data_IF_797025032692
#
_entry.id   IF_797025032692
#
_cell.length_a   1.000
_cell.length_b   1.000
_cell.length_c   1.000
_cell.angle_alpha   90.00
_cell.angle_beta   90.00
_cell.angle_gamma   90.00
#
_symmetry.space_group_name_H-M   'P 1'
#
loop_
_entity.id
_entity.type
_entity.pdbx_description
1 polymer ?
#
# COMPACT_ATOMS: atom_id res chain seq x y z
N UNK A 1 -9.54 7.48 27.00
CA UNK A 1 -10.20 7.23 25.80
C UNK A 1 -10.03 5.52 25.82
N UNK A 2 -11.34 4.77 25.44
CA UNK A 2 -11.12 3.77 25.53
C UNK A 2 -10.57 3.22 24.59
N UNK A 3 -10.32 1.62 24.80
CA UNK A 3 -9.19 1.00 23.92
C UNK A 3 -10.34 0.52 22.69
N UNK A 4 -11.55 0.26 22.57
CA UNK A 4 -12.17 0.24 21.30
C UNK A 4 -12.12 1.35 20.76
N UNK A 5 -12.24 2.90 21.44
CA UNK A 5 -12.29 4.21 20.30
C UNK A 5 -11.28 4.28 19.57
N UNK A 6 -9.72 3.80 20.31
CA UNK A 6 -8.33 3.61 19.81
C UNK A 6 -8.27 2.45 18.50
N UNK A 7 -8.93 1.18 18.66
CA UNK A 7 -8.74 0.17 17.79
C UNK A 7 -9.69 1.54 16.26
N UNK A 8 -10.64 1.75 16.79
CA UNK A 8 -11.82 2.33 15.51
C UNK A 8 -11.00 3.48 14.91
N UNK A 9 -10.13 4.20 16.13
CA UNK A 9 -9.65 5.45 15.32
C UNK A 9 -8.34 5.05 14.39
N UNK A 10 -7.57 4.02 14.72
CA UNK A 10 -7.17 3.30 13.51
C UNK A 10 -7.12 2.32 12.78
N UNK A 11 -8.44 1.77 12.60
CA UNK A 11 -9.10 1.65 11.65
C UNK A 11 -9.53 2.45 10.68
N UNK A 12 -9.50 3.34 11.09
CA UNK A 12 -9.86 4.92 10.66
C UNK A 12 -9.08 5.28 9.48
N UNK A 13 -7.93 5.60 10.18
CA UNK A 13 -6.62 5.74 9.48
C UNK A 13 -6.07 5.02 8.74
N UNK A 14 -5.73 3.71 8.73
CA UNK A 14 -4.94 2.99 7.79
C UNK A 14 -6.07 2.55 7.12
N UNK A 15 -6.97 3.04 6.75
CA UNK A 15 -7.91 2.78 5.74
C UNK A 15 -7.95 3.42 4.38
N UNK A 16 -6.96 4.36 4.42
CA UNK A 16 -6.81 5.46 3.23
C UNK A 16 -5.50 5.48 3.55
N UNK A 17 -4.86 5.55 2.55
CA UNK A 17 -3.15 6.20 1.99
C UNK A 17 -3.30 7.54 2.23
N UNK A 18 -1.75 7.33 2.73
CA UNK A 18 -1.13 8.58 3.16
C UNK A 18 -0.33 8.67 2.09
N UNK A 19 0.02 10.21 1.35
CA UNK A 19 0.67 10.50 -0.11
C UNK A 19 1.42 11.51 -0.12
N UNK A 20 1.74 12.00 1.23
CA UNK A 20 2.41 12.63 1.62
C UNK A 20 3.06 12.65 3.09
N UNK A 21 4.02 12.53 3.46
CA UNK A 21 4.72 12.32 4.88
C UNK A 21 5.93 13.20 4.83
N UNK A 22 5.80 13.81 6.25
CA UNK A 22 7.48 14.62 6.83
C UNK A 22 8.40 13.77 6.89
N UNK A 23 9.01 13.67 5.94
CA UNK A 23 9.96 12.96 5.63
C UNK A 23 11.49 13.71 6.46
N UNK A 24 11.15 14.69 7.44
CA UNK A 24 12.70 15.35 7.93
C UNK A 24 12.33 14.49 9.79
N UNK A 25 11.51 13.60 9.76
CA UNK A 25 11.04 12.99 11.04
C UNK A 25 11.55 11.48 10.83
N UNK A 26 12.21 10.58 11.51
CA UNK A 26 12.45 9.54 11.82
C UNK A 26 11.78 8.54 12.64
N UNK A 27 11.45 7.53 12.36
CA UNK A 27 11.08 6.22 13.00
C UNK A 27 11.83 6.06 14.00
N UNK A 28 11.73 5.55 15.73
CA UNK A 28 12.21 5.36 16.60
C UNK A 28 12.18 3.31 16.49
N UNK A 29 13.47 3.17 16.66
CA UNK A 29 14.51 1.96 16.46
C UNK A 29 13.06 0.98 16.95
N UNK A 30 12.74 1.27 18.79
CA UNK A 30 11.53 0.25 19.07
C UNK A 30 10.42 0.22 17.88
N UNK A 31 9.76 1.71 17.78
CA UNK A 31 8.77 1.48 16.86
C UNK A 31 8.87 0.40 15.36
N UNK A 32 9.81 0.90 15.29
CA UNK A 32 10.50 0.46 14.05
C UNK A 32 10.77 -1.53 13.74
N UNK A 33 11.14 -1.92 14.96
CA UNK A 33 11.05 -3.06 15.75
C UNK A 33 9.85 -3.94 15.66
N UNK A 34 8.61 -3.08 16.99
CA UNK A 34 7.35 -3.37 16.50
C UNK A 34 6.51 -3.48 15.75
N UNK A 35 7.12 -2.80 14.32
CA UNK A 35 6.18 -3.05 13.31
C UNK A 35 6.72 -3.51 12.76
N UNK A 36 8.60 -4.11 11.68
CA UNK A 36 8.75 -5.33 11.85
C UNK A 36 8.23 -6.98 12.35
N UNK A 37 8.41 -6.66 13.71
CA UNK A 37 7.50 -8.18 14.51
C UNK A 37 6.02 -8.82 13.67
N UNK A 38 5.60 -7.50 13.95
CA UNK A 38 3.81 -7.55 13.73
C UNK A 38 3.79 -8.37 12.17
N UNK A 39 4.57 -7.84 10.96
CA UNK A 39 4.66 -7.85 9.23
C UNK A 39 5.54 -9.31 9.58
N UNK A 40 6.09 -9.83 10.69
CA UNK A 40 7.05 -11.19 10.40
C UNK A 40 5.99 -12.15 10.94
N UNK A 41 5.33 -12.26 12.18
CA UNK A 41 4.50 -12.77 12.49
C UNK A 41 3.52 -12.84 12.66
N UNK A 42 3.10 -12.45 11.74
CA UNK A 42 1.25 -12.53 11.06
C UNK A 42 0.53 -14.11 10.81
N UNK A 43 -0.39 -14.43 11.21
CA UNK A 43 -0.78 -15.59 10.80
C UNK A 43 -0.67 -16.41 9.30
N UNK A 44 -0.56 -17.10 9.15
CA UNK A 44 -0.56 -17.77 7.67
C UNK A 44 -0.97 -19.49 7.61
N UNK A 45 -1.70 -19.25 6.51
CA UNK A 45 -1.73 -21.09 6.64
C UNK A 45 -0.28 -22.09 7.13
N UNK A 46 -1.02 -22.87 7.74
CA UNK A 46 -0.20 -23.57 8.71
C UNK A 46 0.71 -23.02 9.07
N UNK A 47 1.25 -21.81 9.83
CA UNK A 47 2.29 -20.87 9.86
C UNK A 47 3.56 -21.04 9.04
N UNK A 48 3.01 -21.46 7.64
CA UNK A 48 4.32 -20.89 6.53
C UNK A 48 4.14 -19.77 5.46
N UNK A 49 5.26 -18.98 5.87
CA UNK A 49 5.35 -17.63 5.76
C UNK A 49 5.84 -17.86 3.81
N UNK A 50 4.78 -17.17 3.41
CA UNK A 50 4.86 -17.36 1.65
C UNK A 50 5.62 -16.05 1.53
N UNK A 51 6.54 -15.70 2.00
CA UNK A 51 7.06 -13.98 1.44
C UNK A 51 8.38 -13.49 2.49
N UNK A 52 9.15 -12.45 1.89
CA UNK A 52 10.19 -12.46 2.46
C UNK A 52 10.13 -10.41 2.81
N UNK A 53 10.53 -10.12 3.72
CA UNK A 53 10.56 -8.86 3.97
C UNK A 53 11.68 -7.85 3.71
N UNK A 54 12.35 -6.91 3.33
CA UNK A 54 13.14 -5.94 3.11
C UNK A 54 12.65 -4.48 3.70
N UNK A 55 13.17 -3.93 4.38
CA UNK A 55 12.67 -2.89 5.36
C UNK A 55 13.64 -1.66 4.96
N UNK A 56 13.56 -0.42 4.22
CA UNK A 56 14.35 0.58 3.96
C UNK A 56 13.89 1.80 4.82
N UNK A 57 14.58 2.15 5.58
CA UNK A 57 14.71 3.53 6.36
C UNK A 57 15.65 4.76 5.21
N UNK A 58 16.12 4.25 4.34
CA UNK A 58 17.16 5.33 3.36
C UNK A 58 16.63 6.34 2.85
N UNK A 59 16.21 7.16 3.14
CA UNK A 59 15.31 7.82 1.99
C UNK A 59 15.73 8.31 0.52
N UNK A 60 17.69 7.85 0.24
CA UNK A 60 17.99 7.63 -0.89
C UNK A 60 17.39 6.23 -1.45
N UNK A 61 17.04 5.36 -1.02
CA UNK A 61 16.76 3.89 -1.12
C UNK A 61 15.37 4.27 -1.64
N UNK A 62 14.50 4.69 -0.84
CA UNK A 62 13.16 4.54 -0.60
C UNK A 62 12.99 5.44 -1.95
N UNK A 63 13.65 6.46 -2.03
CA UNK A 63 13.25 7.59 -3.61
C UNK A 63 13.95 7.00 -4.73
N UNK A 64 14.70 6.36 -5.05
CA UNK A 64 14.93 5.62 -6.14
C UNK A 64 13.77 4.22 -6.46
N UNK A 65 13.58 3.55 -5.34
CA UNK A 65 12.20 2.70 -5.25
C UNK A 65 11.13 3.28 -6.15
N UNK A 66 10.41 4.61 -5.24
CA UNK A 66 9.70 5.47 -5.54
C UNK A 66 9.74 5.88 -7.38
N UNK A 67 10.80 6.09 -7.91
CA UNK A 67 10.93 6.42 -9.09
C UNK A 67 10.49 5.20 -9.90
N UNK A 68 10.09 4.33 -9.82
CA UNK A 68 10.28 2.81 -10.89
C UNK A 68 8.88 2.29 -10.41
N UNK A 69 8.12 2.95 -9.01
CA UNK A 69 6.54 2.71 -9.34
C UNK A 69 5.69 3.07 -10.46
N UNK A 70 4.84 2.15 -11.13
CA UNK A 70 3.96 2.40 -12.78
C UNK A 70 3.70 4.04 -12.26
N UNK A 71 3.69 4.54 -13.57
CA UNK A 71 3.12 5.72 -13.70
C UNK A 71 1.72 5.25 -14.01
N UNK A 72 0.17 6.31 -13.72
CA UNK A 72 -0.46 6.20 -14.05
C UNK A 72 -0.60 7.30 -14.75
N UNK A 73 -1.02 7.17 -16.22
CA UNK A 73 -1.68 8.79 -16.88
C UNK A 73 -2.94 8.79 -16.26
N UNK A 74 -3.49 10.56 -15.97
CA UNK A 74 -4.34 10.90 -15.47
C UNK A 74 -5.51 10.54 -16.69
N UNK A 75 -5.65 10.15 -17.17
CA UNK A 75 -6.21 10.00 -18.06
C UNK A 75 -7.42 8.41 -18.06
N UNK A 76 -7.48 8.27 -16.63
CA UNK A 76 -8.13 7.62 -16.61
C UNK A 76 -9.47 7.45 -16.19
N UNK A 77 -9.88 8.81 -16.46
CA UNK A 77 -11.13 8.96 -16.60
C UNK A 77 -11.95 9.86 -18.64
N UNK A 78 -11.68 9.07 -19.22
CA UNK A 78 -12.44 8.28 -20.38
C UNK A 78 -13.90 9.08 -20.38
N UNK A 79 -14.64 9.16 -19.22
CA UNK A 79 -15.83 9.43 -18.75
C UNK A 79 -15.91 11.18 -18.59
N UNK A 80 -14.39 11.60 -17.88
CA UNK A 80 -14.65 12.73 -17.50
C UNK A 80 -13.94 13.92 -18.91
N UNK A 81 -13.16 12.72 -19.83
CA UNK A 81 -12.81 13.55 -21.64
C UNK A 81 -13.99 13.67 -22.03
N UNK A 82 -14.75 12.59 -22.24
CA UNK A 82 -15.79 12.73 -23.42
C UNK A 82 -16.89 13.72 -22.53
N UNK A 83 -17.26 14.46 -21.02
CA UNK A 83 -17.87 14.98 -20.99
C UNK A 83 -17.81 16.32 -20.89
N UNK A 84 -16.36 16.42 -21.28
CA UNK A 84 -15.83 17.93 -21.57
C UNK A 84 -15.40 18.62 -23.09
N UNK A 85 -15.41 17.78 -23.82
CA UNK A 85 -15.22 17.82 -25.28
C UNK A 85 -13.32 18.62 -25.56
N UNK A 86 -12.39 18.55 -24.06
CA UNK A 86 -11.33 18.76 -24.72
C UNK A 86 -10.45 17.78 -25.33
N UNK A 87 -9.61 17.55 -26.00
CA UNK A 87 -8.65 16.99 -26.36
C UNK A 87 -7.23 17.12 -25.33
N UNK A 88 -7.17 16.26 -24.22
CA UNK A 88 -6.27 16.40 -23.59
C UNK A 88 -4.86 15.46 -23.91
N UNK A 89 -3.98 16.34 -23.83
CA UNK A 89 -2.65 15.71 -24.31
C UNK A 89 -2.10 15.13 -23.14
N UNK A 90 -1.97 13.46 -22.71
CA UNK A 90 -1.86 13.59 -21.82
C UNK A 90 -0.27 12.70 -21.85
N UNK A 91 0.13 12.36 -23.16
CA UNK A 91 1.33 11.74 -23.51
C UNK A 91 2.74 11.98 -22.38
N UNK A 92 2.65 12.77 -21.61
CA UNK A 92 3.66 12.79 -20.56
C UNK A 92 3.34 13.60 -19.43
N UNK A 93 2.11 13.44 -19.37
CA UNK A 93 1.77 13.27 -17.50
C UNK A 93 1.36 12.15 -16.84
N UNK A 94 2.26 11.69 -15.96
CA UNK A 94 2.65 10.27 -15.41
C UNK A 94 2.85 10.85 -13.88
N UNK A 95 2.05 10.52 -13.26
CA UNK A 95 2.31 10.37 -11.51
C UNK A 95 2.40 9.23 -11.29
N UNK A 96 3.47 9.34 -10.33
CA UNK A 96 4.51 8.02 -9.74
C UNK A 96 3.20 7.87 -8.05
N UNK A 97 3.50 6.79 -7.63
CA UNK A 97 2.38 6.69 -6.40
C UNK A 97 3.44 6.63 -5.57
N UNK A 98 2.89 8.03 -4.75
CA UNK A 98 3.33 8.68 -3.39
C UNK A 98 3.43 7.88 -2.03
N UNK A 99 2.25 7.32 -2.07
CA UNK A 99 2.23 6.80 -0.68
C UNK A 99 3.43 5.47 -0.42
N UNK A 100 4.42 5.73 -0.93
CA UNK A 100 5.24 4.45 -0.70
C UNK A 100 7.00 5.72 -0.39
N UNK A 101 6.60 6.72 -0.93
CA UNK A 101 7.34 7.72 -0.12
C UNK A 101 7.28 8.37 1.18
N UNK A 102 7.54 7.91 2.20
CA UNK A 102 7.80 7.57 3.46
C UNK A 102 9.27 7.40 4.22
N UNK A 103 8.79 7.44 5.37
CA UNK A 103 9.86 7.76 6.53
C UNK A 103 10.25 6.17 6.25
N UNK A 104 9.66 4.62 6.08
CA UNK A 104 9.70 3.41 5.89
C UNK A 104 9.42 2.85 5.11
N UNK A 105 10.18 1.86 4.63
CA UNK A 105 9.18 1.39 3.18
C UNK A 105 9.42 -0.12 3.18
N UNK A 106 8.20 -0.96 3.29
CA UNK A 106 8.66 -2.47 3.19
C UNK A 106 8.20 -3.01 1.95
N UNK A 107 8.97 -3.78 1.58
CA UNK A 107 9.07 -4.59 0.47
C UNK A 107 8.97 -5.99 0.79
N UNK A 108 7.52 -6.11 0.17
CA UNK A 108 6.79 -7.66 0.24
C UNK A 108 7.59 -8.27 -0.88
N UNK A 109 8.65 -9.31 -0.98
CA UNK A 109 8.96 -10.38 -1.48
C UNK A 109 8.44 -11.83 -2.09
N UNK A 110 8.11 -12.26 -2.93
CA UNK A 110 7.49 -13.54 -3.42
C UNK A 110 8.68 -14.34 -2.38
N UNK A 111 7.91 -15.48 -1.66
CA UNK A 111 9.12 -16.53 -1.33
C UNK A 111 8.35 -17.85 -1.64
N UNK A 112 8.91 -19.16 -1.83
CA UNK A 112 8.06 -20.33 -1.93
C UNK A 112 7.84 -20.83 -0.16
N UNK A 113 8.15 -19.89 0.30
CA UNK A 113 8.13 -20.79 1.75
C UNK A 113 8.79 -21.75 2.25
N UNK A 114 8.64 -23.05 2.99
CA UNK A 114 9.43 -24.05 3.96
C UNK A 114 9.59 -25.08 2.68
N UNK A 115 9.94 -25.68 1.90
CA UNK A 115 9.77 -26.78 0.89
C UNK A 115 9.43 -27.90 1.79
N UNK A 116 9.24 -27.97 3.28
CA UNK A 116 8.94 -29.32 3.93
C UNK A 116 7.65 -28.81 4.44
N UNK A 117 7.03 -27.70 4.43
CA UNK A 117 5.58 -27.30 4.22
C UNK A 117 4.73 -28.03 3.89
N UNK A 118 3.42 -28.08 4.43
CA UNK A 118 2.07 -29.12 4.17
C UNK A 118 1.48 -28.65 3.17
N UNK A 119 2.10 -27.61 2.83
CA UNK A 119 1.26 -27.09 1.24
C UNK A 119 1.98 -27.24 0.40
N UNK A 120 3.55 -27.14 0.67
CA UNK A 120 4.42 -27.47 -0.31
C UNK A 120 4.27 -28.64 -0.30
N UNK A 121 4.48 -30.14 0.17
CA UNK A 121 4.16 -31.33 0.38
C UNK A 121 2.63 -31.95 -0.87
N UNK A 122 1.51 -31.11 -0.15
CA UNK A 122 0.62 -31.40 -0.69
C UNK A 122 0.70 -30.93 -2.43
N UNK A 123 1.11 -29.81 -2.62
CA UNK A 123 1.69 -29.78 -4.08
C UNK A 123 2.46 -30.71 -4.93
N UNK A 124 3.19 -30.97 -4.39
CA UNK A 124 4.53 -32.49 -4.62
C UNK A 124 3.80 -33.97 -5.15
N UNK A 125 2.60 -33.84 -4.00
CA UNK A 125 2.26 -35.12 -3.74
C UNK A 125 1.12 -35.74 -4.42
N UNK A 126 0.75 -34.40 -6.01
CA UNK A 126 -0.80 -34.51 -7.13
C UNK A 126 -1.81 -34.49 -6.61
N UNK A 127 -2.10 -34.48 -5.14
CA UNK A 127 -3.48 -34.69 -4.57
C UNK A 127 -4.49 -33.59 -4.73
N UNK A 128 -4.27 -32.95 -5.95
CA UNK A 128 -4.93 -31.51 -5.86
C UNK A 128 -4.78 -30.32 -5.84
N UNK A 129 -3.76 -30.21 -5.55
CA UNK A 129 -3.18 -28.47 -5.33
C UNK A 129 -2.45 -28.00 -6.51
N UNK A 130 -3.23 -27.61 -7.45
CA UNK A 130 -2.99 -26.40 -8.86
C UNK A 130 -1.81 -25.84 -8.21
N UNK A 131 -0.67 -24.95 -9.26
CA UNK A 131 -0.34 -24.04 -8.97
C UNK A 131 -0.98 -22.67 -8.59
N UNK A 132 -2.31 -22.66 -9.37
CA UNK A 132 -3.26 -21.31 -8.73
C UNK A 132 -3.47 -21.64 -7.17
N UNK A 133 -3.34 -22.65 -6.70
CA UNK A 133 -3.66 -22.62 -4.92
C UNK A 133 -2.70 -21.81 -4.56
N UNK A 134 -1.33 -22.47 -4.30
CA UNK A 134 0.15 -21.93 -4.27
C UNK A 134 -0.29 -20.36 -3.91
N UNK A 135 -0.32 -19.82 -5.39
CA UNK A 135 0.00 -18.35 -5.59
C UNK A 135 -1.32 -17.89 -4.76
N UNK A 136 -2.70 -18.38 -4.69
CA UNK A 136 -3.43 -17.39 -3.84
C UNK A 136 -2.98 -17.56 -2.07
N UNK A 137 -2.52 -18.47 -1.48
CA UNK A 137 -2.10 -18.80 -0.47
C UNK A 137 -0.87 -17.73 -0.12
N UNK A 138 0.31 -17.49 -1.03
CA UNK A 138 1.22 -16.52 -1.29
C UNK A 138 0.39 -15.24 -0.99
N UNK A 139 -0.37 -15.09 -2.05
CA UNK A 139 -1.24 -13.82 -1.69
C UNK A 139 -2.14 -13.34 -0.38
N UNK A 140 -2.20 -14.51 -0.06
CA UNK A 140 -3.40 -14.51 1.37
C UNK A 140 -2.30 -14.35 2.32
N UNK A 141 -1.38 -14.42 2.45
CA UNK A 141 0.02 -14.39 3.58
C UNK A 141 0.24 -13.03 3.82
N UNK A 142 0.96 -12.19 2.41
CA UNK A 142 1.30 -11.16 2.32
C UNK A 142 -0.01 -10.26 2.89
N UNK A 143 -1.18 -10.80 2.24
CA UNK A 143 -2.30 -9.89 2.52
C UNK A 143 -3.21 -9.75 4.24
N UNK A 144 -2.66 -10.86 4.55
CA UNK A 144 -2.79 -10.44 6.17
C UNK A 144 -1.44 -10.00 7.10
N UNK A 145 -0.50 -10.04 6.81
CA UNK A 145 0.47 -9.40 7.34
C UNK A 145 0.64 -7.83 6.88
N UNK A 146 -0.08 -7.58 5.53
CA UNK A 146 -0.04 -6.24 5.24
C UNK A 146 -0.91 -5.80 6.77
N UNK A 147 -2.36 -6.15 6.36
CA UNK A 147 -3.15 -5.55 7.10
C UNK A 147 -2.94 -5.64 8.99
N UNK A 148 -2.21 -6.24 9.00
CA UNK A 148 -1.38 -6.32 10.74
C UNK A 148 -0.31 -5.19 11.13
N UNK A 149 0.48 -5.06 10.07
CA UNK A 149 1.06 -3.96 9.66
C UNK A 149 0.90 -2.86 9.38
N UNK A 150 -0.14 -2.73 8.87
CA UNK A 150 -0.98 -1.55 8.49
C UNK A 150 -1.67 -0.89 9.89
N UNK A 151 -2.24 -1.98 10.73
CA UNK A 151 -3.33 -1.22 12.00
C UNK A 151 -2.50 -1.11 13.10
N UNK A 152 -0.99 -2.15 13.11
CA UNK A 152 0.30 -1.82 14.10
C UNK A 152 0.65 -0.11 14.07
N UNK A 153 0.97 0.00 12.57
CA UNK A 153 1.10 1.53 12.90
C UNK A 153 0.06 2.90 13.07
N UNK A 154 -1.01 2.19 12.70
CA UNK A 154 -1.96 3.38 12.88
C UNK A 154 -2.10 3.27 14.52
N UNK A 155 -2.14 2.00 15.33
CA UNK A 155 -1.95 2.39 16.42
C UNK A 155 -1.30 3.02 17.55
N UNK A 156 0.29 2.64 16.51
CA UNK A 156 1.40 3.90 17.19
C UNK A 156 1.56 5.06 16.45
N UNK A 157 0.73 5.56 15.81
CA UNK A 157 0.22 7.03 15.55
C UNK A 157 0.83 7.22 13.80
N UNK A 158 1.46 6.41 13.14
CA UNK A 158 1.71 6.47 11.98
C UNK A 158 0.96 6.39 10.85
N UNK A 159 0.93 7.07 9.56
CA UNK A 159 0.17 6.71 8.64
C UNK A 159 0.98 5.25 7.59
N UNK A 160 -0.02 5.11 6.69
CA UNK A 160 0.33 4.02 5.99
C UNK A 160 0.12 4.35 4.64
N UNK A 161 0.63 3.42 3.23
CA UNK A 161 0.48 3.36 1.86
C UNK A 161 0.80 2.61 1.50
N UNK A 162 0.16 2.00 0.27
CA UNK A 162 -0.17 0.15 -0.03
C UNK A 162 0.36 0.94 -1.44
N UNK A 163 1.08 -0.04 -2.20
CA UNK A 163 1.22 -0.07 -4.05
C UNK A 163 1.70 -1.11 -3.97
N UNK A 164 1.08 -1.84 -4.78
CA UNK A 164 1.35 -2.99 -6.33
C UNK A 164 1.67 -2.50 -7.69
N UNK A 165 1.62 -1.40 -7.43
CA UNK A 165 1.49 -0.88 -8.99
C UNK A 165 3.36 0.00 -9.30
N UNK A 166 4.17 -1.29 -9.95
CA UNK A 166 5.45 -1.10 -9.62
C UNK A 166 6.13 -1.50 -11.02
N UNK A 167 7.21 -1.15 -11.21
CA UNK A 167 8.50 -1.67 -12.40
C UNK A 167 9.27 -2.89 -11.54
N UNK A 168 8.94 -4.13 -11.40
CA UNK A 168 9.55 -5.08 -10.97
C UNK A 168 11.23 -5.22 -10.83
N UNK A 169 11.56 -5.20 -12.61
CA UNK A 169 13.03 -5.68 -12.22
C UNK A 169 13.85 -4.08 -12.00
N UNK A 170 13.54 -3.06 -12.17
CA UNK A 170 14.58 -2.28 -11.63
C UNK A 170 14.20 -2.25 -10.06
N UNK A 171 13.22 -2.49 -9.59
CA UNK A 171 12.96 -2.58 -7.94
C UNK A 171 14.24 -3.73 -7.62
N UNK A 172 14.15 -4.81 -8.24
CA UNK A 172 15.09 -6.04 -8.09
C UNK A 172 16.35 -5.65 -7.89
N UNK A 173 17.04 -5.06 -9.09
CA UNK A 173 18.31 -4.18 -9.12
C UNK A 173 18.77 -3.18 -8.36
N UNK A 174 17.73 -2.38 -7.81
CA UNK A 174 17.82 -1.46 -6.55
C UNK A 174 17.90 -2.59 -5.08
N UNK A 175 17.21 -3.29 -4.93
CA UNK A 175 17.01 -3.95 -3.69
C UNK A 175 18.58 -5.21 -3.62
N UNK A 176 18.75 -5.56 -4.93
CA UNK A 176 19.60 -6.50 -4.79
C UNK A 176 19.14 -7.79 -4.47
N UNK A 177 17.97 -8.37 -5.21
CA UNK A 177 17.01 -9.39 -5.15
C UNK A 177 17.17 -10.01 -6.59
N UNK A 178 16.52 -11.82 -6.29
CA UNK A 178 16.28 -12.56 -7.35
C UNK A 178 15.19 -13.15 -7.05
N UNK A 179 14.41 -12.20 -5.82
CA UNK A 179 12.99 -12.39 -5.64
C UNK A 179 12.04 -11.22 -6.00
N UNK A 180 10.33 -11.83 -6.44
CA UNK A 180 10.05 -11.01 -7.14
C UNK A 180 9.14 -10.00 -5.91
N UNK A 181 9.49 -8.26 -6.07
CA UNK A 181 8.53 -7.79 -5.46
C UNK A 181 6.57 -7.74 -6.07
N UNK A 182 6.06 -8.24 -4.81
CA UNK A 182 4.85 -8.17 -4.83
C UNK A 182 4.11 -6.75 -4.07
N UNK A 183 4.31 -6.33 -2.91
CA UNK A 183 3.65 -4.99 -2.50
C UNK A 183 4.40 -4.27 -1.59
N UNK A 184 4.51 -2.90 -1.87
CA UNK A 184 5.21 -1.86 -0.96
C UNK A 184 4.42 -1.06 -0.01
N UNK A 185 4.87 -1.28 1.16
CA UNK A 185 4.08 -0.13 2.35
C UNK A 185 4.90 0.73 2.36
N UNK A 186 4.93 1.85 1.89
CA UNK A 186 5.04 2.86 2.87
C UNK A 186 4.66 3.33 4.39
N UNK A 187 5.41 3.52 5.19
CA UNK A 187 5.26 3.82 6.82
C UNK A 187 5.66 5.23 7.33
N UNK A 188 5.20 6.20 8.09
CA UNK A 188 5.84 7.24 7.97
C UNK A 188 4.73 8.41 8.87
N UNK A 189 5.04 9.58 9.21
CA UNK A 189 4.54 10.46 9.94
C UNK A 189 3.22 11.35 9.08
N UNK A 190 2.35 11.68 9.12
CA UNK A 190 1.42 12.89 8.67
C UNK A 190 2.24 13.82 8.37
N UNK A 191 2.13 14.53 7.28
CA UNK A 191 2.93 16.38 7.22
C UNK A 191 1.66 16.96 7.33
N UNK A 192 1.44 17.54 8.46
CA UNK A 192 0.68 18.22 9.18
C UNK A 192 -0.58 19.43 8.19
N UNK A 193 0.55 20.12 7.61
CA UNK A 193 0.50 21.37 6.59
C UNK A 193 -0.32 21.12 5.80
N UNK A 194 -0.18 19.68 5.00
CA UNK A 194 -0.79 19.33 3.52
C UNK A 194 -1.96 18.16 4.33
N UNK A 195 -3.39 18.08 2.87
CA UNK A 195 -4.41 17.07 3.18
C UNK A 195 -3.14 15.67 2.68
N UNK A 196 -3.29 14.59 2.98
CA UNK A 196 -3.19 13.30 3.31
C UNK A 196 -2.93 12.93 1.33
N UNK A 197 -4.53 13.53 0.68
CA UNK A 197 -4.50 12.96 -0.10
C UNK A 197 -3.67 13.82 -1.67
N UNK A 198 -2.99 14.94 -1.11
CA UNK A 198 -2.09 15.43 -1.91
C UNK A 198 -0.65 14.81 -2.60
N UNK A 199 -0.72 14.84 -3.42
CA UNK A 199 0.83 13.99 -4.33
C UNK A 199 1.92 14.71 -3.21
N UNK A 200 3.17 13.87 -3.31
CA UNK A 200 4.33 14.21 -2.93
C UNK A 200 5.15 15.36 -3.59
N UNK A 201 4.67 15.48 -4.90
CA UNK A 201 5.03 16.40 -5.80
C UNK A 201 4.34 17.53 -6.06
N UNK A 202 5.10 18.63 -6.34
CA UNK A 202 3.59 20.11 -6.81
C UNK A 202 3.09 19.50 -7.66
N UNK A 203 1.69 20.36 -8.13
CA UNK A 203 1.27 20.44 -9.76
C UNK A 203 2.33 20.78 -10.75
N UNK A 204 2.04 19.78 -11.79
CA UNK A 204 2.72 20.43 -13.02
C UNK A 204 1.98 21.30 -13.40
N UNK A 205 1.76 22.50 -13.85
CA UNK A 205 1.08 23.47 -14.58
C UNK A 205 0.09 22.64 -15.88
N UNK A 206 -0.43 21.91 -15.71
CA UNK A 206 -1.08 21.11 -16.73
C UNK A 206 -2.41 20.32 -16.33
N UNK A 207 -2.33 20.05 -14.75
CA UNK A 207 -3.48 19.20 -14.04
C UNK A 207 -4.67 20.08 -14.38
N UNK A 208 -5.60 19.00 -15.44
CA UNK A 208 -7.06 19.62 -15.10
C UNK A 208 -7.70 20.27 -14.00
N UNK A 209 -8.34 21.40 -14.27
CA UNK A 209 -9.76 22.25 -12.87
C UNK A 209 -9.94 20.64 -11.86
N UNK A 210 -10.58 19.75 -12.58
CA UNK A 210 -11.15 18.68 -11.90
C UNK A 210 -10.17 17.78 -10.90
N UNK A 211 -9.18 18.13 -10.96
CA UNK A 211 -7.84 17.38 -10.20
C UNK A 211 -7.54 18.77 -8.74
N UNK A 212 -7.96 19.48 -9.56
CA UNK A 212 -7.47 21.14 -8.31
C UNK A 212 -8.93 21.17 -7.37
N UNK A 213 -8.92 20.35 -6.29
CA UNK A 213 -10.31 20.08 -5.59
C UNK A 213 -10.66 21.59 -4.76
N UNK A 214 -10.94 22.48 -5.46
CA UNK A 214 -11.45 23.76 -4.88
C UNK A 214 -10.70 24.02 -3.74
N UNK A 215 -9.10 24.04 -3.68
CA UNK A 215 -8.79 24.69 -2.82
C UNK A 215 -7.36 24.33 -3.41
N UNK A 216 -6.74 26.22 -3.00
CA UNK A 216 -5.16 26.99 -3.58
C UNK A 216 -3.88 26.01 -3.21
N UNK A 217 -4.44 24.79 -3.41
CA UNK A 217 -3.28 23.79 -3.00
C UNK A 217 -2.19 23.46 -4.43
N UNK A 218 -0.80 23.55 -3.70
CA UNK A 218 -0.54 23.53 -5.31
C UNK A 218 0.08 21.54 -5.75
N UNK A 219 -0.20 21.21 -5.08
CA UNK A 219 -0.37 19.56 -5.07
C UNK A 219 -1.23 19.06 -5.69
N UNK A 220 -1.39 18.08 -6.13
CA UNK A 220 -2.46 17.07 -6.98
C UNK A 220 -3.28 16.70 -5.36
N UNK A 221 -4.24 16.66 -5.88
CA UNK A 221 -5.42 15.14 -5.08
C UNK A 221 -5.82 14.21 -5.31
N UNK A 222 -5.79 13.10 -5.11
CA UNK A 222 -6.16 11.87 -5.15
C UNK A 222 -8.25 11.83 -4.31
N UNK A 223 -8.52 11.40 -5.64
CA UNK A 223 -10.02 11.11 -4.88
C UNK A 223 -10.08 10.01 -3.99
N UNK A 224 -10.98 10.38 -3.26
CA UNK A 224 -11.67 9.18 -2.15
C UNK A 224 -12.53 8.86 -2.34
N UNK A 225 -12.50 7.31 -2.30
CA UNK A 225 -13.79 7.10 -2.13
C UNK A 225 -14.35 6.00 -1.13
N UNK A 226 -15.89 6.29 -0.85
CA UNK A 226 -16.60 5.17 0.24
C UNK A 226 -16.21 4.31 0.08
N UNK A 227 -15.77 2.86 1.37
CA UNK A 227 -15.72 1.88 0.97
C UNK A 227 -17.28 1.19 1.06
N UNK A 228 -17.78 0.16 0.11
CA UNK A 228 -18.91 -0.47 -0.36
C UNK A 228 -18.54 -2.17 -0.06
N UNK A 229 -19.06 -2.14 1.39
CA UNK A 229 -18.89 -3.47 1.71
C UNK A 229 -20.36 -4.09 2.51
N UNK A 230 -21.27 -4.66 1.80
CA UNK A 230 -22.41 -5.21 2.23
C UNK A 230 -21.97 -6.52 3.30
N UNK A 231 -22.74 -6.30 4.82
CA UNK A 231 -22.16 -7.01 5.97
C UNK A 231 -23.46 -7.68 5.93
N UNK A 232 -23.86 -9.16 6.07
CA UNK A 232 -24.66 -9.75 6.88
C UNK A 232 -24.50 -10.30 7.96
N UNK A 233 -25.39 -9.83 8.70
CA UNK A 233 -25.61 -10.98 10.30
C UNK A 233 -26.45 -12.25 10.37
N UNK A 234 -25.98 -13.72 9.97
CA UNK A 234 -27.22 -14.42 10.47
C UNK A 234 -28.40 -14.59 9.17
N UNK A 235 -27.67 -13.96 7.93
CA UNK A 235 -28.28 -13.71 6.59
C UNK A 235 -29.30 -12.69 6.58
N UNK A 236 -29.13 -11.78 7.72
CA UNK A 236 -29.86 -10.56 7.18
C UNK A 236 -28.95 -9.71 7.01
N UNK A 237 -28.89 -8.62 6.13
CA UNK A 237 -28.13 -7.14 5.64
C UNK A 237 -28.00 -6.21 6.86
N UNK A 238 -26.55 -6.03 7.56
CA UNK A 238 -27.01 -4.60 8.12
C UNK A 238 -26.72 -3.67 7.57
N UNK A 239 -27.57 -2.89 8.17
CA UNK A 239 -27.39 -1.24 7.81
C UNK A 239 -26.00 -0.62 7.97
N UNK A 240 -25.61 -0.40 6.72
CA UNK A 240 -24.29 0.63 7.35
C UNK A 240 -24.33 1.75 8.22
N UNK A 241 -23.97 1.84 9.47
CA UNK A 241 -24.04 2.89 10.25
C UNK A 241 -23.07 3.64 9.45
N UNK A 242 -23.84 4.92 9.00
CA UNK A 242 -22.60 6.16 8.52
C UNK A 242 -22.13 6.70 9.46
#
# INVERSE_FOLDING_TARGET
MSMINNIIKAINSCQRAQRNYDLNKSIPESDLHALIYAAKNSPSKQNETHYQLCVYTDNAIISQIYNHTKKFTLSINEALEKSKGEEWLYENKSVKNSQIYANTLFVYLEDEGDARGATHLRAQSGHGFEQSVLTEQKNYSIGISVGELILSASLLGYKTGICSAMDVEPIRQIIKTQKEPKLLVGIGYENEDRDRTEHAETLNKHVPENFKTGSDSEYWKFPTFQKKCAVYLNGQKIKDDN
#
